data_IF_115256551747
#
_entry.id   IF_115256551747
#
_cell.length_a   1.000
_cell.length_b   1.000
_cell.length_c   1.000
_cell.angle_alpha   90.00
_cell.angle_beta   90.00
_cell.angle_gamma   90.00
#
_symmetry.space_group_name_H-M   'P 1'
#
loop_
_entity.id
_entity.type
_entity.pdbx_description
1 polymer ?
#
# COMPACT_ATOMS: atom_id res chain seq x y z
N UNK A 1 8.17 -63.27 15.56
CA UNK A 1 6.93 -63.11 14.46
C UNK A 1 7.44 -61.65 13.98
N UNK A 2 7.82 -61.40 13.23
CA UNK A 2 8.05 -60.26 12.10
C UNK A 2 6.87 -60.12 11.23
N UNK A 3 6.12 -59.01 11.24
CA UNK A 3 5.08 -59.13 10.16
C UNK A 3 5.91 -58.11 9.05
N UNK A 4 5.65 -59.36 7.78
CA UNK A 4 6.33 -58.43 6.28
C UNK A 4 5.35 -57.10 6.09
N UNK A 5 5.74 -56.18 5.65
CA UNK A 5 4.71 -55.02 5.54
C UNK A 5 5.18 -55.21 3.57
N UNK A 6 4.21 -55.59 2.79
CA UNK A 6 3.59 -55.79 1.35
C UNK A 6 3.46 -54.34 1.33
N UNK A 7 4.76 -53.16 0.42
CA UNK A 7 5.04 -52.01 -0.17
C UNK A 7 4.50 -52.23 -1.53
N UNK A 8 3.42 -52.17 -2.19
CA UNK A 8 2.81 -52.18 -3.31
C UNK A 8 3.33 -50.82 -3.87
N UNK A 9 4.60 -51.07 -4.50
CA UNK A 9 5.06 -49.79 -5.37
C UNK A 9 4.14 -49.71 -6.69
N UNK A 10 3.35 -48.99 -6.57
CA UNK A 10 2.21 -48.08 -7.78
C UNK A 10 3.31 -47.15 -8.17
N UNK A 11 3.79 -48.37 -9.09
CA UNK A 11 4.63 -47.69 -10.90
C UNK A 11 3.71 -46.53 -11.55
N UNK A 12 3.37 -45.05 -10.91
CA UNK A 12 2.82 -44.42 -11.92
C UNK A 12 4.06 -44.03 -13.32
N UNK A 13 3.21 -44.12 -14.15
CA UNK A 13 3.84 -43.69 -15.88
C UNK A 13 4.12 -42.20 -15.41
N UNK A 14 5.46 -42.39 -15.06
CA UNK A 14 5.92 -40.85 -15.72
C UNK A 14 5.71 -40.27 -17.18
N UNK A 15 4.45 -39.66 -16.98
CA UNK A 15 4.21 -39.05 -17.98
C UNK A 15 5.04 -38.50 -18.94
N UNK A 16 5.68 -38.88 -20.23
CA UNK A 16 6.35 -38.10 -21.08
C UNK A 16 6.28 -36.42 -21.18
N UNK A 17 7.22 -35.75 -20.93
CA UNK A 17 7.00 -34.24 -21.29
C UNK A 17 6.16 -33.87 -22.52
N UNK A 18 5.01 -33.73 -22.85
CA UNK A 18 4.68 -33.34 -24.03
C UNK A 18 5.53 -31.86 -24.00
N UNK A 19 6.13 -32.06 -25.36
CA UNK A 19 6.55 -30.90 -25.69
C UNK A 19 5.41 -30.00 -26.74
N UNK A 20 4.99 -29.16 -25.95
CA UNK A 20 3.56 -28.55 -25.94
C UNK A 20 4.23 -26.88 -26.56
N UNK A 21 4.03 -27.05 -27.89
CA UNK A 21 4.61 -25.38 -27.90
C UNK A 21 3.76 -24.03 -27.51
N UNK A 22 4.70 -23.32 -27.01
CA UNK A 22 4.16 -22.27 -26.23
C UNK A 22 2.61 -21.46 -26.90
N UNK A 23 2.36 -21.85 -28.31
CA UNK A 23 1.20 -21.17 -28.57
C UNK A 23 0.17 -22.03 -28.00
N UNK A 24 0.08 -23.37 -28.52
CA UNK A 24 -0.63 -24.69 -27.38
C UNK A 24 -0.33 -23.72 -26.39
N UNK A 25 -0.09 -24.05 -25.65
CA UNK A 25 -0.27 -23.48 -24.02
C UNK A 25 -0.38 -22.11 -23.98
N UNK A 26 -0.17 -21.46 -24.77
CA UNK A 26 -1.18 -19.91 -24.40
C UNK A 26 -2.08 -20.14 -24.70
N UNK A 27 -2.43 -20.44 -25.28
CA UNK A 27 -4.08 -21.20 -25.80
C UNK A 27 -5.05 -21.29 -24.81
N UNK A 28 -4.48 -22.10 -23.98
CA UNK A 28 -5.16 -22.45 -22.61
C UNK A 28 -4.84 -21.90 -21.24
N UNK A 29 -3.63 -21.11 -21.38
CA UNK A 29 -3.37 -20.31 -20.67
C UNK A 29 -4.50 -19.01 -20.40
N UNK A 30 -4.86 -18.53 -21.94
CA UNK A 30 -6.13 -17.63 -22.39
C UNK A 30 -7.25 -17.57 -21.74
N UNK A 31 -7.79 -19.28 -21.87
CA UNK A 31 -8.92 -19.77 -21.66
C UNK A 31 -9.47 -20.00 -20.42
N UNK A 32 -7.70 -20.28 -19.33
CA UNK A 32 -7.81 -20.10 -17.84
C UNK A 32 -8.24 -18.79 -17.24
N UNK A 33 -7.47 -17.87 -18.40
CA UNK A 33 -7.41 -16.14 -17.50
C UNK A 33 -8.97 -15.88 -18.25
N UNK A 34 -9.35 -16.28 -19.11
CA UNK A 34 -11.03 -15.68 -19.60
C UNK A 34 -11.61 -16.40 -18.15
N UNK A 35 -11.36 -17.55 -18.01
CA UNK A 35 -12.42 -17.39 -16.71
C UNK A 35 -12.07 -17.56 -15.27
N UNK A 36 -10.87 -16.70 -15.33
CA UNK A 36 -10.97 -16.12 -13.96
C UNK A 36 -11.00 -14.51 -14.32
N UNK A 37 -10.96 -13.91 -15.48
CA UNK A 37 -11.75 -12.64 -15.56
C UNK A 37 -13.67 -12.68 -15.30
N UNK A 38 -14.02 -13.61 -15.40
CA UNK A 38 -15.40 -13.97 -15.92
C UNK A 38 -16.14 -14.11 -14.38
N UNK A 39 -15.33 -15.06 -13.33
CA UNK A 39 -15.49 -14.84 -12.04
C UNK A 39 -15.06 -13.43 -11.38
N UNK A 40 -14.62 -12.48 -11.31
CA UNK A 40 -14.54 -11.15 -11.19
C UNK A 40 -13.06 -11.00 -10.48
N UNK A 41 -12.46 -12.13 -10.96
CA UNK A 41 -10.38 -12.59 -9.95
C UNK A 41 -9.79 -11.08 -11.05
N UNK A 42 -9.28 -10.06 -10.09
CA UNK A 42 -8.45 -8.89 -10.84
C UNK A 42 -7.19 -9.57 -10.83
N UNK A 43 -6.58 -8.95 -12.40
CA UNK A 43 -5.45 -9.42 -13.29
C UNK A 43 -4.55 -9.65 -12.36
N UNK A 44 -4.24 -8.81 -10.85
CA UNK A 44 -2.94 -9.98 -10.02
C UNK A 44 -3.50 -10.96 -8.93
N UNK A 45 -4.32 -11.28 -8.84
CA UNK A 45 -4.66 -12.15 -8.34
C UNK A 45 -5.14 -13.74 -9.67
N UNK A 46 -4.85 -13.48 -10.31
CA UNK A 46 -4.98 -14.86 -11.52
C UNK A 46 -4.39 -15.59 -11.81
N UNK A 47 -3.16 -14.92 -11.28
CA UNK A 47 -2.10 -16.28 -11.78
C UNK A 47 -2.13 -17.62 -11.20
N UNK A 48 -2.64 -17.59 -9.99
CA UNK A 48 -3.05 -18.96 -9.18
C UNK A 48 -4.02 -19.73 -9.70
N UNK A 49 -5.36 -19.15 -9.96
CA UNK A 49 -6.23 -19.76 -10.40
C UNK A 49 -5.88 -20.31 -12.21
N UNK A 50 -4.87 -19.49 -13.03
CA UNK A 50 -4.84 -20.09 -13.83
C UNK A 50 -3.89 -20.99 -14.00
N UNK A 51 -2.66 -21.06 -12.87
CA UNK A 51 -1.65 -22.12 -12.59
C UNK A 51 -2.49 -23.12 -12.40
N UNK A 52 -3.68 -23.65 -11.51
CA UNK A 52 -4.41 -24.59 -11.13
C UNK A 52 -5.29 -24.84 -12.26
N UNK A 53 -6.05 -24.12 -12.73
CA UNK A 53 -6.53 -24.76 -14.28
C UNK A 53 -5.62 -25.28 -14.98
N UNK A 54 -4.79 -24.46 -15.65
CA UNK A 54 -4.07 -24.81 -16.84
C UNK A 54 -3.44 -26.75 -16.14
N UNK A 55 -2.58 -26.50 -15.03
CA UNK A 55 -1.76 -27.75 -14.66
C UNK A 55 -2.94 -29.11 -14.66
N UNK A 56 -4.64 -28.66 -14.02
CA UNK A 56 -5.61 -29.56 -13.98
C UNK A 56 -5.54 -30.14 -15.45
N UNK A 57 -5.98 -29.48 -16.29
CA UNK A 57 -6.27 -29.43 -17.46
C UNK A 57 -4.95 -30.26 -18.34
N UNK A 58 -3.68 -29.90 -18.47
CA UNK A 58 -2.82 -30.62 -18.93
C UNK A 58 -2.63 -32.33 -18.00
N UNK A 59 -3.49 -32.65 -16.94
CA UNK A 59 -3.11 -33.89 -16.63
C UNK A 59 -2.57 -34.25 -15.01
N UNK A 60 -1.97 -32.94 -14.46
CA UNK A 60 -0.73 -32.62 -13.29
C UNK A 60 -2.33 -32.44 -12.54
N UNK A 61 -2.41 -33.26 -11.44
CA UNK A 61 -2.87 -33.75 -10.24
C UNK A 61 -2.50 -33.07 -8.95
N UNK A 62 -0.93 -33.24 -9.01
CA UNK A 62 -0.12 -32.77 -7.66
C UNK A 62 1.44 -32.03 -8.56
N UNK A 63 1.68 -30.95 -8.22
CA UNK A 63 3.12 -30.32 -8.11
C UNK A 63 3.21 -29.06 -7.45
N UNK A 64 4.51 -28.96 -6.98
CA UNK A 64 5.17 -28.22 -6.49
C UNK A 64 4.92 -26.55 -7.28
N UNK A 65 4.18 -25.59 -6.23
CA UNK A 65 4.33 -24.16 -6.99
C UNK A 65 5.43 -23.03 -6.39
N UNK A 66 6.24 -23.33 -5.60
CA UNK A 66 7.10 -22.73 -5.15
C UNK A 66 8.50 -23.86 -4.54
N UNK A 67 9.76 -23.18 -4.74
CA UNK A 67 10.51 -23.40 -3.75
C UNK A 67 11.91 -23.96 -4.63
N UNK A 68 12.58 -25.06 -4.28
CA UNK A 68 14.34 -25.93 -4.74
C UNK A 68 13.56 -26.41 -5.71
N UNK A 69 12.07 -26.96 -5.62
CA UNK A 69 11.69 -28.17 -6.58
C UNK A 69 10.43 -27.78 -7.55
N UNK A 70 10.55 -26.03 -7.62
CA UNK A 70 9.21 -26.00 -8.62
C UNK A 70 9.21 -26.88 -9.89
N UNK A 71 7.99 -26.76 -10.25
CA UNK A 71 8.05 -27.90 -11.63
C UNK A 71 8.70 -26.63 -12.79
N UNK A 72 8.81 -26.91 -13.63
CA UNK A 72 9.47 -26.13 -14.66
C UNK A 72 8.21 -25.79 -15.40
N UNK A 73 7.10 -26.14 -15.81
CA UNK A 73 5.98 -26.38 -16.57
C UNK A 73 4.93 -24.93 -15.68
N UNK A 74 5.19 -25.45 -14.26
CA UNK A 74 4.80 -24.27 -13.62
C UNK A 74 5.40 -22.82 -13.73
N UNK A 75 6.48 -22.66 -13.75
CA UNK A 75 7.52 -21.60 -14.03
C UNK A 75 6.89 -21.11 -15.89
N UNK A 76 6.98 -22.00 -16.41
CA UNK A 76 6.83 -21.49 -18.15
C UNK A 76 5.38 -21.26 -18.45
N UNK A 77 4.46 -21.57 -17.37
CA UNK A 77 2.66 -20.93 -17.74
C UNK A 77 2.74 -19.49 -16.80
N UNK A 78 3.97 -19.65 -15.39
CA UNK A 78 3.69 -17.83 -14.83
C UNK A 78 4.59 -16.95 -15.96
N UNK A 79 5.48 -17.23 -16.60
CA UNK A 79 6.37 -16.69 -17.52
C UNK A 79 5.10 -16.21 -18.60
N UNK A 80 4.41 -17.27 -19.09
CA UNK A 80 3.65 -17.16 -20.51
C UNK A 80 2.36 -15.47 -20.24
N UNK A 81 1.75 -16.31 -18.86
CA UNK A 81 0.56 -15.61 -18.09
C UNK A 81 1.21 -14.07 -18.02
N UNK A 82 2.59 -14.44 -17.61
CA UNK A 82 2.90 -12.62 -16.84
C UNK A 82 3.06 -11.92 -18.14
N UNK A 83 3.74 -12.24 -19.28
CA UNK A 83 3.65 -11.65 -20.62
C UNK A 83 2.39 -11.12 -21.19
N UNK A 84 1.23 -11.59 -20.71
CA UNK A 84 0.14 -10.68 -21.09
C UNK A 84 -0.43 -9.08 -20.79
N UNK A 85 0.70 -9.19 -19.62
CA UNK A 85 0.19 -8.16 -18.72
C UNK A 85 1.18 -7.03 -18.68
N UNK A 86 1.22 -5.54 -18.50
CA UNK A 86 2.23 -5.03 -17.89
C UNK A 86 2.38 -5.04 -16.07
N UNK A 87 3.77 -5.33 -16.19
CA UNK A 87 4.15 -5.47 -14.72
C UNK A 87 3.39 -4.79 -13.67
N UNK A 88 3.09 -3.52 -13.58
CA UNK A 88 1.96 -2.88 -12.65
C UNK A 88 0.73 -3.73 -13.13
N UNK A 89 0.36 -4.30 -13.61
CA UNK A 89 -1.14 -4.78 -13.44
C UNK A 89 -0.98 -6.22 -13.01
N UNK A 90 0.55 -6.94 -12.84
CA UNK A 90 0.20 -8.34 -11.78
C UNK A 90 0.88 -7.32 -10.78
N UNK A 91 1.35 -6.72 -10.50
CA UNK A 91 1.78 -5.99 -9.02
C UNK A 91 1.13 -6.27 -8.02
N UNK A 92 1.67 -7.36 -7.15
CA UNK A 92 0.37 -7.68 -5.68
C UNK A 92 0.98 -6.10 -4.95
N UNK A 93 -0.17 -5.21 -5.21
CA UNK A 93 0.30 -3.86 -4.57
C UNK A 93 0.70 -3.88 -3.20
N UNK A 94 0.96 -2.93 -2.58
CA UNK A 94 1.24 -2.84 -1.29
C UNK A 94 0.20 -2.78 -0.89
N UNK A 95 -0.31 -2.89 0.90
CA UNK A 95 -0.76 -2.51 1.58
C UNK A 95 -1.51 -1.56 1.46
N UNK A 96 -0.30 -0.44 1.05
CA UNK A 96 -0.99 1.04 0.80
C UNK A 96 0.28 1.86 0.30
N UNK A 97 -0.01 2.67 -0.19
CA UNK A 97 0.99 3.14 -0.94
C UNK A 97 1.06 5.34 -0.84
N UNK A 98 2.04 6.10 -0.72
CA UNK A 98 2.34 7.10 -0.83
C UNK A 98 3.28 7.72 -1.69
N UNK A 99 3.59 8.97 -1.12
CA UNK A 99 4.89 9.78 -2.08
C UNK A 99 5.44 10.86 -1.04
N UNK A 100 6.87 10.10 -1.21
CA UNK A 100 8.20 11.64 -0.94
C UNK A 100 8.34 12.15 -1.97
N UNK A 101 8.14 13.75 -1.74
CA UNK A 101 9.05 14.73 -2.90
C UNK A 101 10.54 15.04 -2.22
N UNK A 102 11.62 14.77 -3.31
CA UNK A 102 12.99 14.62 -3.37
C UNK A 102 13.41 15.35 -4.35
N UNK A 103 13.88 17.06 -4.08
CA UNK A 103 14.46 18.18 -5.54
C UNK A 103 13.58 18.09 -5.96
N UNK A 104 12.15 18.80 -6.09
CA UNK A 104 10.73 18.55 -6.65
C UNK A 104 10.21 17.34 -7.79
N UNK A 105 10.87 16.36 -7.56
CA UNK A 105 10.64 14.60 -7.72
C UNK A 105 9.63 14.07 -6.74
N UNK A 106 8.54 13.47 -7.27
CA UNK A 106 7.97 12.85 -6.46
C UNK A 106 8.29 11.18 -6.56
N UNK A 107 8.17 10.71 -5.30
CA UNK A 107 9.36 9.34 -5.24
C UNK A 107 7.70 8.42 -4.62
N UNK A 108 7.15 7.13 -5.07
CA UNK A 108 6.05 6.39 -4.77
C UNK A 108 7.06 5.98 -3.54
N UNK A 109 6.25 5.65 -2.80
CA UNK A 109 6.60 4.72 -1.45
C UNK A 109 5.56 3.47 -1.53
N UNK A 110 5.95 2.15 -1.17
CA UNK A 110 4.77 0.89 -1.04
C UNK A 110 4.72 0.52 -0.09
N UNK A 111 4.12 0.34 0.83
CA UNK A 111 3.95 -0.50 2.09
C UNK A 111 3.66 -2.02 2.01
N UNK A 112 4.52 -2.64 1.81
CA UNK A 112 4.36 -4.34 2.02
C UNK A 112 3.46 -5.06 2.66
N UNK A 113 2.57 -5.76 2.19
CA UNK A 113 2.07 -6.94 2.98
C UNK A 113 3.44 -7.97 3.67
N UNK A 114 2.98 -7.63 4.98
CA UNK A 114 4.11 -8.42 5.66
C UNK A 114 3.85 -9.65 6.48
N UNK A 115 4.10 -10.82 6.93
CA UNK A 115 3.64 -11.46 7.47
C UNK A 115 5.03 -12.03 8.56
N UNK A 116 5.26 -12.11 9.70
CA UNK A 116 6.08 -12.33 10.37
C UNK A 116 7.26 -11.36 10.75
N UNK A 117 7.87 -11.46 11.43
CA UNK A 117 9.55 -11.01 11.10
C UNK A 117 9.93 -11.15 10.41
N UNK A 118 10.76 -9.72 10.05
CA UNK A 118 11.07 -9.20 8.73
C UNK A 118 12.12 -8.16 8.89
N UNK A 119 13.68 -8.07 7.89
CA UNK A 119 14.20 -6.75 7.98
C UNK A 119 14.22 -6.06 7.17
N UNK A 120 13.74 -4.72 7.31
CA UNK A 120 13.03 -4.11 6.20
C UNK A 120 14.22 -2.94 5.78
N UNK A 121 14.41 -3.28 4.79
CA UNK A 121 15.31 -1.98 3.39
C UNK A 121 13.94 -0.67 3.33
N UNK A 122 14.06 0.05 3.77
CA UNK A 122 13.10 0.90 3.49
C UNK A 122 13.47 1.77 2.05
N UNK A 123 14.46 1.89 1.89
CA UNK A 123 14.99 2.57 0.64
C UNK A 123 14.49 1.74 -0.84
N UNK A 124 14.57 0.36 -0.56
CA UNK A 124 13.98 -1.16 -1.59
C UNK A 124 12.68 -0.37 -1.85
N UNK A 125 11.90 0.26 -1.07
CA UNK A 125 10.08 0.46 -1.14
C UNK A 125 9.88 1.63 -1.53
N UNK A 126 10.74 1.92 -2.50
CA UNK A 126 10.59 3.49 -3.35
C UNK A 126 10.93 2.94 -4.57
N UNK A 127 10.66 3.96 -5.81
CA UNK A 127 10.85 3.61 -7.22
C UNK A 127 11.77 4.32 -7.24
N UNK A 128 12.71 5.14 -5.91
CA UNK A 128 14.20 5.90 -6.46
C UNK A 128 15.04 5.08 -7.29
N UNK A 129 15.78 5.82 -8.27
CA UNK A 129 16.93 4.98 -8.75
C UNK A 129 18.09 5.08 -8.21
N UNK A 130 18.90 4.37 -8.45
CA UNK A 130 20.09 4.63 -7.51
C UNK A 130 20.82 5.61 -7.07
N UNK A 131 20.88 6.09 -8.15
CA UNK A 131 21.61 7.98 -7.77
C UNK A 131 20.66 8.44 -6.73
N UNK A 132 19.10 8.73 -7.19
CA UNK A 132 18.70 9.27 -6.26
C UNK A 132 18.95 8.67 -4.46
N UNK A 133 18.98 7.03 -4.18
CA UNK A 133 19.06 6.94 -3.16
C UNK A 133 20.59 7.09 -2.46
N UNK A 134 21.86 7.02 -3.33
CA UNK A 134 22.82 7.57 -3.03
C UNK A 134 23.01 9.35 -2.37
N UNK A 135 22.52 10.34 -3.52
CA UNK A 135 22.17 11.26 -3.29
C UNK A 135 21.25 11.69 -1.57
N UNK A 136 20.63 10.70 -1.39
CA UNK A 136 19.21 10.66 -0.25
C UNK A 136 20.72 10.73 0.93
N UNK A 137 21.19 9.25 0.86
CA UNK A 137 22.48 9.21 1.97
C UNK A 137 23.39 9.53 2.28
N UNK A 138 23.88 10.55 1.51
CA UNK A 138 24.70 11.55 1.25
C UNK A 138 24.46 13.14 2.28
N UNK A 139 22.84 13.07 2.26
CA UNK A 139 22.90 14.27 3.40
C UNK A 139 22.02 13.48 4.31
N UNK A 140 22.29 13.60 5.59
CA UNK A 140 21.37 13.14 7.03
C UNK A 140 20.01 13.72 6.94
N UNK A 141 19.97 15.26 6.61
CA UNK A 141 18.86 16.23 6.71
C UNK A 141 17.55 15.38 5.86
N UNK A 142 18.06 15.04 4.57
CA UNK A 142 17.09 14.31 3.21
C UNK A 142 16.62 13.77 3.69
N UNK A 143 17.93 12.52 4.05
CA UNK A 143 17.27 11.03 4.71
C UNK A 143 16.52 11.09 5.92
N UNK A 144 16.87 11.83 6.71
CA UNK A 144 16.10 12.20 7.71
C UNK A 144 14.85 12.55 7.58
N UNK A 145 14.51 13.17 6.69
CA UNK A 145 13.03 13.97 6.02
C UNK A 145 11.96 12.42 5.40
N UNK A 146 12.81 12.02 4.55
CA UNK A 146 12.30 10.81 3.76
C UNK A 146 12.00 9.68 5.00
N UNK A 147 12.87 9.44 5.96
CA UNK A 147 12.32 8.41 6.98
C UNK A 147 11.11 8.91 7.84
N UNK A 148 11.34 10.21 7.97
CA UNK A 148 9.78 11.09 8.68
C UNK A 148 8.83 10.67 7.93
N UNK A 149 8.59 10.77 6.42
CA UNK A 149 7.60 11.20 5.84
C UNK A 149 7.39 8.88 5.37
N UNK A 150 8.34 8.39 5.27
CA UNK A 150 7.88 6.91 5.13
C UNK A 150 6.78 6.40 6.26
N UNK A 151 7.86 6.64 7.55
CA UNK A 151 7.22 6.30 8.83
C UNK A 151 5.70 6.72 8.79
N UNK A 152 5.28 7.78 8.08
CA UNK A 152 3.99 8.27 8.53
C UNK A 152 3.09 7.61 7.17
N UNK A 153 3.47 7.01 5.82
CA UNK A 153 2.92 6.35 4.97
C UNK A 153 2.62 4.60 5.57
N UNK A 154 4.11 4.31 6.28
CA UNK A 154 3.99 2.99 6.88
C UNK A 154 3.01 2.88 8.03
N UNK A 155 3.15 3.93 9.57
CA UNK A 155 2.37 3.80 10.02
C UNK A 155 0.33 3.77 9.64
N UNK A 156 0.48 4.48 8.82
CA UNK A 156 -1.10 4.54 8.39
C UNK A 156 -1.50 3.26 7.46
N UNK A 157 -0.80 2.61 6.78
CA UNK A 157 -0.89 1.31 6.26
C UNK A 157 -1.27 0.10 6.75
N UNK A 158 0.29 0.13 8.02
CA UNK A 158 0.43 -0.62 9.13
C UNK A 158 -0.66 -0.54 9.78
N UNK A 159 -1.43 0.20 10.60
CA UNK A 159 -2.35 0.58 11.38
C UNK A 159 -3.64 0.23 10.87
N UNK A 160 -4.35 0.29 9.69
CA UNK A 160 -4.89 0.02 8.72
C UNK A 160 -5.17 -1.41 8.45
N UNK A 161 -3.98 -2.36 8.22
CA UNK A 161 -4.51 -3.57 7.96
C UNK A 161 -4.30 -4.56 9.59
N UNK A 162 -3.71 -3.64 10.67
CA UNK A 162 -3.50 -4.08 11.84
C UNK A 162 -2.85 -5.47 11.86
N UNK A 163 -1.57 -4.33 11.62
CA UNK A 163 0.20 -5.27 11.89
C UNK A 163 0.44 -5.85 13.19
N UNK A 164 -0.40 -5.42 14.16
CA UNK A 164 -0.27 -5.81 15.41
C UNK A 164 -1.76 -6.40 15.89
N UNK A 165 -1.83 -7.73 16.41
CA UNK A 165 -3.27 -8.74 16.66
C UNK A 165 -3.77 -8.10 17.70
N UNK A 166 -2.93 -7.75 18.87
CA UNK A 166 -3.72 -6.63 19.66
C UNK A 166 -4.38 -5.20 19.83
N UNK A 167 -4.35 -4.82 18.10
CA UNK A 167 -4.38 -3.15 17.90
C UNK A 167 -5.03 -3.51 17.06
N UNK A 168 -6.06 -4.01 16.10
CA UNK A 168 -6.55 -4.05 15.22
C UNK A 168 -7.87 -2.40 15.39
N UNK A 169 -7.64 -1.90 14.56
CA UNK A 169 -8.72 -1.00 14.10
C UNK A 169 -10.54 -2.04 13.95
N UNK A 170 -11.14 -0.61 15.02
CA UNK A 170 -12.84 -1.47 14.83
C UNK A 170 -13.14 -1.78 13.71
N UNK A 171 -13.98 -2.96 12.76
CA UNK A 171 -14.32 -3.22 11.76
C UNK A 171 -15.82 -2.04 11.29
N UNK A 172 -16.19 -1.33 11.96
CA UNK A 172 -17.25 0.09 11.43
C UNK A 172 -16.12 0.73 10.94
N UNK A 173 -15.13 0.85 11.57
CA UNK A 173 -14.34 2.16 11.24
C UNK A 173 -13.53 1.52 10.03
N UNK A 174 -13.44 0.75 9.07
CA UNK A 174 -12.89 0.03 8.43
C UNK A 174 -13.06 0.98 6.80
N UNK A 175 -14.56 0.94 7.02
CA UNK A 175 -14.86 2.12 5.84
C UNK A 175 -14.72 3.27 5.48
N UNK A 176 -14.41 3.84 6.51
CA UNK A 176 -13.70 5.49 6.85
C UNK A 176 -12.55 5.54 6.54
N UNK A 177 -11.52 4.81 7.01
CA UNK A 177 -10.31 4.52 6.76
C UNK A 177 -9.87 3.91 5.48
N UNK A 178 -10.44 3.41 4.99
CA UNK A 178 -10.78 2.87 3.31
C UNK A 178 -10.29 3.91 2.34
N UNK A 179 -11.78 4.81 2.64
CA UNK A 179 -11.80 6.32 2.08
C UNK A 179 -10.70 7.07 1.77
N UNK A 180 -10.24 7.16 3.54
CA UNK A 180 -8.91 8.21 3.12
C UNK A 180 -7.72 7.52 2.98
N UNK A 181 -7.60 6.06 2.94
CA UNK A 181 -6.29 5.17 2.20
C UNK A 181 -6.43 5.54 0.55
N UNK A 182 -7.41 5.29 -0.20
CA UNK A 182 -7.98 5.55 -1.37
C UNK A 182 -7.53 7.14 -1.97
N UNK A 183 -7.94 7.82 -0.76
CA UNK A 183 -7.85 9.20 -1.07
C UNK A 183 -6.07 9.89 -1.22
N UNK A 184 -5.41 9.28 -0.31
CA UNK A 184 -3.99 9.19 -0.23
C UNK A 184 -3.75 8.61 -1.61
N UNK A 185 -3.88 7.40 -1.76
CA UNK A 185 -3.22 6.65 -2.96
C UNK A 185 -3.01 7.16 -4.39
N UNK A 186 -4.44 8.11 -4.27
CA UNK A 186 -5.42 8.74 -5.58
C UNK A 186 -4.45 9.75 -5.78
N UNK A 187 -3.85 10.43 -4.46
CA UNK A 187 -2.91 11.50 -4.29
C UNK A 187 -1.50 11.25 -4.82
N UNK A 188 -0.97 10.41 -4.50
CA UNK A 188 0.21 9.63 -5.07
C UNK A 188 0.16 9.42 -6.21
N UNK A 189 -0.54 8.66 -6.74
CA UNK A 189 -0.83 8.55 -8.22
C UNK A 189 -0.62 9.57 -9.33
N UNK A 190 -1.84 10.28 -8.84
CA UNK A 190 -1.38 11.77 -9.28
C UNK A 190 -0.52 12.61 -9.18
N UNK A 191 0.51 12.75 -8.19
CA UNK A 191 1.88 13.08 -8.19
C UNK A 191 2.82 12.61 -8.93
N UNK A 192 2.79 11.18 -8.96
CA UNK A 192 3.90 10.18 -9.60
C UNK A 192 3.41 10.25 -11.55
N UNK A 193 2.06 10.85 -11.96
CA UNK A 193 1.30 11.10 -12.97
C UNK A 193 2.56 11.89 -13.92
N UNK A 194 2.31 11.55 -15.22
CA UNK A 194 3.63 12.48 -16.24
C UNK A 194 2.48 14.03 -16.68
N UNK A 195 1.13 13.52 -15.71
CA UNK A 195 0.08 14.65 -16.32
C UNK A 195 -0.29 15.76 -14.84
N UNK A 196 -1.20 16.87 -15.21
CA UNK A 196 -1.16 17.45 -14.11
C UNK A 196 -1.49 17.32 -12.93
N UNK A 197 -0.52 17.54 -11.67
CA UNK A 197 -0.76 17.13 -10.69
C UNK A 197 -1.84 17.71 -9.57
N UNK A 198 -2.04 19.11 -9.80
CA UNK A 198 -3.06 20.05 -9.19
C UNK A 198 -4.40 18.92 -8.30
N UNK A 199 -4.84 18.32 -9.25
CA UNK A 199 -5.65 17.26 -8.23
C UNK A 199 -5.68 16.49 -6.68
N UNK A 200 -3.92 16.16 -6.84
CA UNK A 200 -3.61 15.75 -5.81
C UNK A 200 -3.74 16.53 -4.56
N UNK A 201 -3.91 17.99 -4.94
CA UNK A 201 -4.44 18.58 -3.37
C UNK A 201 -5.53 18.22 -2.54
N UNK A 202 -6.80 18.07 -3.48
CA UNK A 202 -8.15 17.81 -3.20
C UNK A 202 -7.79 16.56 -2.51
N UNK A 203 -7.51 15.27 -3.18
CA UNK A 203 -7.50 14.05 -2.35
C UNK A 203 -6.59 14.04 -1.07
N UNK A 204 -5.42 14.92 -0.95
CA UNK A 204 -4.65 14.81 0.04
C UNK A 204 -5.31 15.19 1.14
N UNK A 205 -6.09 17.02 0.97
CA UNK A 205 -6.82 17.60 1.57
C UNK A 205 -8.01 16.42 2.33
N UNK A 206 -8.79 15.91 1.36
CA UNK A 206 -10.33 15.18 1.53
C UNK A 206 -9.42 13.46 2.42
N UNK A 207 -8.23 13.22 2.03
CA UNK A 207 -7.70 12.32 3.17
C UNK A 207 -7.66 12.25 4.32
N UNK A 208 -6.91 13.57 4.64
CA UNK A 208 -6.58 14.20 6.58
C UNK A 208 -7.80 14.34 6.89
N UNK A 209 -8.86 15.10 6.23
CA UNK A 209 -10.30 15.23 7.17
C UNK A 209 -10.78 13.57 6.79
N UNK A 210 -10.81 12.80 6.61
CA UNK A 210 -11.98 11.50 6.32
C UNK A 210 -10.97 10.77 7.81
N UNK A 211 -9.29 10.93 7.42
CA UNK A 211 -8.72 10.28 8.85
C UNK A 211 -8.74 10.61 10.14
N UNK A 212 -8.90 12.06 9.94
CA UNK A 212 -9.23 12.69 11.17
C UNK A 212 -10.83 12.36 11.62
N UNK A 213 -11.62 12.67 11.42
CA UNK A 213 -13.34 12.07 11.54
C UNK A 213 -13.69 10.51 12.19
N UNK A 214 -12.64 9.46 11.44
CA UNK A 214 -12.58 8.25 11.54
C UNK A 214 -12.10 8.04 12.87
N UNK A 215 -11.13 8.60 13.07
CA UNK A 215 -10.47 8.76 14.94
C UNK A 215 -11.24 8.93 15.67
N UNK A 216 -11.83 10.57 15.35
CA UNK A 216 -13.45 11.22 16.29
C UNK A 216 -14.69 9.96 16.03
N UNK A 217 -14.63 9.82 15.24
CA UNK A 217 -15.37 8.49 15.41
C UNK A 217 -15.04 7.10 16.28
N UNK A 218 -14.18 7.00 16.11
CA UNK A 218 -13.37 6.07 16.56
C UNK A 218 -13.76 6.42 18.20
N UNK A 219 -13.61 7.11 18.97
CA UNK A 219 -13.98 8.00 19.95
C UNK A 219 -15.40 8.29 20.55
N UNK A 220 -16.45 7.67 19.31
CA UNK A 220 -17.49 7.73 19.94
C UNK A 220 -18.61 8.97 19.22
N UNK A 221 -17.74 10.09 18.30
CA UNK A 221 -18.57 11.08 17.88
C UNK A 221 -18.81 10.56 16.86
N UNK A 222 -20.64 10.91 16.81
CA UNK A 222 -22.10 10.66 15.89
C UNK A 222 -21.52 11.75 14.76
N UNK A 223 -22.40 10.81 13.38
CA UNK A 223 -22.19 11.62 12.28
C UNK A 223 -22.37 13.03 12.51
N UNK A 224 -23.51 13.20 13.07
CA UNK A 224 -24.07 14.86 13.40
C UNK A 224 -23.04 15.65 14.04
N UNK A 225 -22.37 15.41 14.80
CA UNK A 225 -20.72 16.23 15.09
C UNK A 225 -19.94 16.00 14.54
N UNK A 226 -19.72 15.15 13.88
CA UNK A 226 -18.82 15.27 12.24
C UNK A 226 -19.02 16.45 11.79
N UNK A 227 -20.68 16.19 11.19
CA UNK A 227 -21.15 17.20 10.40
C UNK A 227 -20.74 18.79 10.46
N UNK A 228 -21.00 18.86 12.13
CA UNK A 228 -20.46 20.01 12.42
C UNK A 228 -19.63 20.77 12.89
N UNK A 229 -18.12 19.92 12.22
CA UNK A 229 -16.65 20.42 12.36
C UNK A 229 -16.44 20.70 10.70
N UNK A 230 -17.63 20.87 9.93
CA UNK A 230 -17.54 21.18 8.38
C UNK A 230 -16.24 20.39 7.77
N UNK A 231 -15.82 21.29 6.46
CA UNK A 231 -14.22 20.90 6.37
C UNK A 231 -13.15 21.68 6.49
N UNK A 232 -13.58 22.11 7.83
CA UNK A 232 -12.58 23.20 8.14
C UNK A 232 -11.52 22.33 9.10
N UNK A 233 -10.09 21.99 8.46
CA UNK A 233 -9.29 21.30 8.96
C UNK A 233 -8.82 21.66 10.33
N UNK A 234 -8.63 22.74 10.83
CA UNK A 234 -8.54 23.09 12.68
C UNK A 234 -9.17 22.93 13.14
N UNK A 235 -10.52 22.99 12.90
CA UNK A 235 -11.32 22.65 13.46
C UNK A 235 -11.61 20.74 14.30
N UNK A 236 -11.46 19.87 13.00
CA UNK A 236 -11.09 18.92 12.91
C UNK A 236 -9.81 18.54 13.84
N UNK A 237 -8.74 19.18 13.99
CA UNK A 237 -7.40 18.34 14.72
C UNK A 237 -7.31 19.58 15.92
N UNK A 238 -8.43 19.89 16.52
CA UNK A 238 -8.87 21.03 17.48
C UNK A 238 -9.64 19.64 18.87
N UNK A 239 -10.76 19.52 17.68
CA UNK A 239 -11.16 18.18 18.35
C UNK A 239 -11.02 16.89 18.74
N UNK A 240 -9.75 16.14 17.27
CA UNK A 240 -9.13 15.07 17.73
C UNK A 240 -7.99 15.15 18.83
N UNK A 241 -7.16 16.19 19.21
CA UNK A 241 -6.48 16.72 20.14
C UNK A 241 -6.91 16.55 21.71
N UNK A 242 -7.96 17.10 21.48
CA UNK A 242 -9.16 17.64 22.73
C UNK A 242 -8.95 15.82 23.58
N UNK A 243 -8.93 14.91 22.22
CA UNK A 243 -9.94 13.35 22.59
C UNK A 243 -8.97 13.03 23.17
N UNK A 244 -7.67 13.01 22.26
CA UNK A 244 -7.01 12.05 22.16
C UNK A 244 -5.14 13.06 22.50
N UNK A 245 -5.04 13.19 24.07
CA UNK A 245 -3.96 13.55 24.06
C UNK A 245 -2.87 13.89 24.14
N UNK A 246 -2.30 12.32 23.56
CA UNK A 246 -0.81 12.29 24.04
C UNK A 246 -0.80 12.24 21.77
N UNK A 247 -1.47 12.87 21.47
CA UNK A 247 -1.45 13.54 19.54
C UNK A 247 -0.02 14.64 19.61
N UNK A 248 0.77 14.53 18.77
CA UNK A 248 1.64 15.83 18.28
C UNK A 248 0.69 16.96 17.93
N UNK A 249 0.19 17.46 18.89
CA UNK A 249 -1.30 18.36 18.79
C UNK A 249 0.13 19.96 18.05
N UNK A 250 1.04 20.27 19.16
CA UNK A 250 1.42 21.43 18.28
C UNK A 250 1.70 21.51 16.52
N UNK A 251 2.29 20.25 16.32
CA UNK A 251 2.94 19.82 15.20
C UNK A 251 1.62 19.58 13.97
N UNK A 252 0.18 18.99 14.33
CA UNK A 252 -0.87 18.41 13.55
C UNK A 252 -1.44 20.04 13.31
N UNK A 253 -1.54 20.87 14.62
CA UNK A 253 -2.00 21.97 14.54
C UNK A 253 -1.44 23.70 13.64
N UNK A 254 0.10 23.09 13.41
CA UNK A 254 0.82 24.37 12.88
C UNK A 254 0.38 23.61 11.42
N UNK A 255 0.48 22.01 10.88
CA UNK A 255 0.32 21.59 9.14
C UNK A 255 -1.06 22.08 9.12
N UNK A 256 -2.17 21.71 10.01
CA UNK A 256 -3.44 22.10 9.52
C UNK A 256 -4.12 23.14 8.93
N UNK A 257 -3.05 24.83 10.09
CA UNK A 257 -2.91 26.05 9.59
C UNK A 257 -2.81 26.36 8.48
N UNK A 258 -1.37 25.46 7.94
CA UNK A 258 -0.83 25.60 6.83
C UNK A 258 -1.67 25.37 5.41
N UNK A 259 -2.56 24.25 5.64
CA UNK A 259 -2.90 23.50 4.73
C UNK A 259 -4.48 24.36 3.84
N UNK A 260 -4.44 24.78 2.78
CA UNK A 260 -5.10 25.20 1.99
C UNK A 260 -6.48 25.09 2.33
N UNK A 261 -7.77 26.12 2.54
CA UNK A 261 -9.29 25.47 2.71
C UNK A 261 -9.74 24.91 1.80
N UNK A 262 -9.97 23.70 1.73
CA UNK A 262 -10.57 22.56 0.78
C UNK A 262 -11.31 23.35 -0.36
N UNK A 263 -12.75 24.08 0.44
CA UNK A 263 -13.72 25.00 -0.81
C UNK A 263 -13.07 26.37 -1.59
N UNK A 264 -12.19 26.61 -0.72
CA UNK A 264 -11.53 27.85 -1.75
C UNK A 264 -10.45 27.84 -2.75
N UNK A 265 -10.06 26.33 -2.40
CA UNK A 265 -8.83 25.96 -3.21
C UNK A 265 -9.51 25.20 -4.43
N UNK A 266 -10.49 24.92 -4.22
CA UNK A 266 -11.35 24.15 -5.43
C UNK A 266 -12.05 25.02 -6.39
N UNK A 267 -12.35 26.34 -6.34
CA UNK A 267 -12.65 27.37 -7.20
C UNK A 267 -11.39 28.30 -7.82
N UNK A 268 -10.40 28.40 -6.65
CA UNK A 268 -9.17 29.32 -6.52
C UNK A 268 -8.93 29.66 -8.72
N UNK A 269 -8.55 30.64 -9.28
CA UNK A 269 -8.10 30.32 -10.87
C UNK A 269 -6.14 30.31 -10.28
N UNK A 270 -6.23 30.68 -9.12
CA UNK A 270 -4.27 30.32 -9.00
C UNK A 270 -4.66 28.79 -8.18
N UNK A 271 -3.96 27.78 -8.57
CA UNK A 271 -3.49 26.71 -8.19
C UNK A 271 -2.12 26.52 -7.41
N UNK A 272 -2.10 25.39 -6.52
CA UNK A 272 -0.47 25.94 -5.97
C UNK A 272 0.31 24.71 -6.88
N UNK A 273 1.82 25.70 -7.16
CA UNK A 273 2.71 25.08 -7.73
C UNK A 273 3.35 23.74 -7.34
N UNK A 274 3.84 23.17 -8.05
CA UNK A 274 4.41 21.29 -8.00
C UNK A 274 4.99 21.20 -6.50
N UNK A 275 5.71 21.78 -6.03
CA UNK A 275 6.69 21.98 -4.75
C UNK A 275 5.61 22.23 -3.83
N UNK A 276 4.88 23.32 -3.47
CA UNK A 276 3.75 23.39 -2.88
C UNK A 276 2.78 22.18 -2.76
N UNK A 277 2.54 21.79 -4.19
CA UNK A 277 1.39 20.82 -4.07
C UNK A 277 1.63 19.16 -3.42
N UNK A 278 2.95 19.03 -3.63
CA UNK A 278 3.95 17.84 -2.76
C UNK A 278 3.71 17.92 -1.76
N UNK A 279 4.25 19.37 -0.85
CA UNK A 279 4.23 19.52 0.70
C UNK A 279 2.93 19.18 1.09
N UNK A 280 1.72 19.65 0.19
CA UNK A 280 0.55 19.74 1.53
C UNK A 280 -0.29 18.21 1.06
N UNK A 281 0.63 16.79 0.47
CA UNK A 281 -0.01 15.52 0.17
C UNK A 281 1.05 15.42 1.40
N UNK A 282 2.15 15.46 1.25
CA UNK A 282 3.58 15.03 2.64
C UNK A 282 2.58 15.51 3.94
N UNK A 283 2.14 16.82 3.92
CA UNK A 283 1.60 16.82 5.30
C UNK A 283 0.10 16.07 5.61
N UNK A 284 -0.52 15.83 4.67
CA UNK A 284 -1.95 15.01 4.67
C UNK A 284 -1.50 13.38 5.50
N UNK A 285 -0.71 13.12 4.39
CA UNK A 285 0.10 11.41 5.27
C UNK A 285 0.50 11.61 6.19
N UNK A 286 1.17 12.88 6.69
CA UNK A 286 1.46 12.72 8.12
C UNK A 286 0.37 12.83 9.27
N UNK A 287 -0.60 13.89 9.02
CA UNK A 287 -1.88 14.32 9.60
C UNK A 287 -2.50 12.18 9.81
N UNK A 288 -2.26 11.87 8.41
CA UNK A 288 -3.07 10.10 8.74
C UNK A 288 -2.24 9.27 9.21
N UNK A 289 -0.86 8.93 9.18
CA UNK A 289 -0.28 8.73 10.40
C UNK A 289 0.34 9.27 11.77
N UNK A 290 -0.48 9.83 12.03
CA UNK A 290 -0.80 10.35 13.26
C UNK A 290 -1.89 10.23 14.10
N UNK A 291 -2.75 10.38 12.84
CA UNK A 291 -4.08 9.85 13.49
C UNK A 291 -4.04 7.80 13.62
N UNK A 292 -3.24 6.99 13.12
CA UNK A 292 -3.18 6.14 13.14
C UNK A 292 -2.78 5.51 14.20
N UNK A 293 -1.16 6.23 14.21
CA UNK A 293 -0.56 5.94 15.71
C UNK A 293 -1.72 5.80 16.96
N UNK A 294 -2.07 6.80 17.12
CA UNK A 294 -2.97 7.49 18.40
C UNK A 294 -4.46 6.36 18.47
N UNK A 295 -4.71 5.82 17.56
CA UNK A 295 -5.93 4.62 17.55
C UNK A 295 -4.71 3.13 17.63
N UNK A 296 -3.72 2.93 16.93
CA UNK A 296 -3.44 1.73 17.21
C UNK A 296 -2.48 1.72 17.78
N UNK A 297 -1.91 2.77 18.77
CA UNK A 297 -0.62 2.50 19.20
C UNK A 297 0.89 2.14 19.41
N UNK A 298 0.87 2.15 17.97
CA UNK A 298 1.78 1.48 16.87
C UNK A 298 2.69 2.89 16.25
N UNK A 299 3.95 2.80 16.12
CA UNK A 299 4.96 3.25 15.37
C UNK A 299 5.84 2.53 14.53
N UNK A 300 6.09 2.80 13.69
CA UNK A 300 7.19 2.38 13.43
C UNK A 300 8.86 2.83 13.85
N UNK A 301 8.48 4.22 13.82
CA UNK A 301 9.79 5.39 14.53
C UNK A 301 10.61 4.39 16.02
N UNK A 302 9.35 3.82 16.28
CA UNK A 302 9.85 3.03 17.95
C UNK A 302 10.83 1.59 17.38
N UNK A 303 10.75 1.11 16.23
CA UNK A 303 11.62 -0.13 15.79
C UNK A 303 12.37 0.04 14.56
N UNK A 304 12.42 1.36 14.12
CA UNK A 304 13.47 1.46 13.18
C UNK A 304 15.61 1.66 14.39
N UNK A 305 16.27 1.37 13.80
CA UNK A 305 17.85 1.57 13.94
C UNK A 305 17.87 2.95 13.34
N UNK A 306 18.75 4.39 14.06
CA UNK A 306 19.36 4.87 13.20
C UNK A 306 18.50 6.31 12.80
N UNK A 307 17.30 6.40 12.89
CA UNK A 307 16.06 7.32 12.64
C UNK A 307 16.70 8.36 13.85
N UNK A 308 16.88 9.60 13.48
CA UNK A 308 16.10 10.94 14.45
C UNK A 308 15.03 10.65 14.95
N UNK A 309 15.18 11.76 16.24
CA UNK A 309 13.90 12.71 16.58
C UNK A 309 12.99 12.90 15.26
N UNK A 310 12.05 13.26 15.13
CA UNK A 310 11.10 13.59 14.04
C UNK A 310 11.44 14.99 13.65
N UNK A 311 11.81 15.38 12.85
CA UNK A 311 12.12 16.28 12.09
C UNK A 311 11.25 17.37 10.92
N UNK A 312 10.31 16.35 10.64
CA UNK A 312 9.24 16.86 9.13
C UNK A 312 7.87 15.86 9.43
N UNK A 313 6.80 16.27 9.19
CA UNK A 313 6.72 17.63 9.01
C UNK A 313 6.56 18.76 9.61
#
# INVERSE_FOLDING_TARGET
MAGRLCIVSLSFKKGEPMALKDEELMQIIVTADNAAFIDGVAPKGRVFPVIQSVMRQLGHESYQFAGVNENPLVKRIEELHSSMYRSKDLAIGGVHGGVYMFRDVFIQISVPLIYGTVELDILRLTDMSDMQKRLLAMNPAFFNQFADQFIDIFDFGAGFEGFDEARHLEERLLPKFGLAKYQLQAAAATLCSPFEFQGAVQSGLLAAELTIKAGLSAAGYTDQQLKKLNHDMSNCVNAFCEVYGDADFERMARVSGSLPKFVENRYSSEQPGRVETGEIVMKAQYIAGEVMRQLSGWSLRQRLDGVSERSYP
#
